data_IF_876258847778
#
_entry.id   IF_876258847778
#
_cell.length_a   1.000
_cell.length_b   1.000
_cell.length_c   1.000
_cell.angle_alpha   90.00
_cell.angle_beta   90.00
_cell.angle_gamma   90.00
#
_symmetry.space_group_name_H-M   'P 1'
#
loop_
_entity.id
_entity.type
_entity.pdbx_description
1 polymer ?
#
# COMPACT_ATOMS: atom_id res chain seq x y z
N UNK A 1 28.18 -59.19 11.37
CA UNK A 1 28.67 -57.84 10.84
C UNK A 1 27.43 -56.37 10.43
N UNK A 2 27.87 -55.82 10.46
CA UNK A 2 26.39 -54.60 10.45
C UNK A 2 26.81 -53.70 9.64
N UNK A 3 26.12 -53.96 8.48
CA UNK A 3 25.57 -52.96 7.51
C UNK A 3 24.73 -51.34 8.13
N UNK A 4 25.48 -50.35 7.80
CA UNK A 4 24.77 -49.17 8.26
C UNK A 4 23.94 -49.11 7.17
N UNK A 5 22.92 -48.71 7.34
CA UNK A 5 21.91 -48.19 5.90
C UNK A 5 21.51 -46.41 6.53
N UNK A 6 22.58 -45.79 5.39
CA UNK A 6 22.44 -44.37 5.50
C UNK A 6 21.71 -43.98 4.62
N UNK A 7 20.18 -43.06 5.60
CA UNK A 7 19.56 -42.33 5.05
C UNK A 7 19.62 -41.36 4.25
N UNK A 8 19.65 -41.19 3.14
CA UNK A 8 19.71 -39.69 2.36
C UNK A 8 18.45 -38.89 2.10
N UNK A 9 18.09 -38.39 3.28
CA UNK A 9 17.21 -37.58 3.32
C UNK A 9 17.08 -36.13 2.16
N UNK A 10 16.51 -36.28 1.40
CA UNK A 10 16.59 -35.21 0.59
C UNK A 10 15.39 -34.27 0.70
N UNK A 11 16.04 -33.24 1.65
CA UNK A 11 15.45 -31.91 2.23
C UNK A 11 15.03 -31.01 0.84
N UNK A 12 14.02 -31.55 0.31
CA UNK A 12 14.04 -30.98 -0.96
C UNK A 12 13.25 -29.45 -0.35
N UNK A 13 13.70 -28.24 -0.01
CA UNK A 13 13.28 -26.61 -0.04
C UNK A 13 12.17 -26.63 -1.08
N UNK A 14 11.31 -27.11 -0.45
CA UNK A 14 9.71 -26.38 -1.58
C UNK A 14 9.63 -25.16 -0.66
N UNK A 15 10.42 -23.76 -1.19
CA UNK A 15 9.92 -22.37 -0.91
C UNK A 15 8.67 -22.10 -1.48
N UNK A 16 7.71 -22.68 -0.64
CA UNK A 16 6.25 -21.81 -0.99
C UNK A 16 6.35 -20.44 -0.26
N UNK A 17 6.45 -19.61 -1.08
CA UNK A 17 5.97 -17.98 -0.83
C UNK A 17 4.64 -18.27 -0.17
N UNK A 18 4.62 -18.48 0.65
CA UNK A 18 3.15 -17.93 1.52
C UNK A 18 3.21 -16.57 1.72
N UNK A 19 2.45 -15.97 0.17
CA UNK A 19 1.69 -14.66 0.21
C UNK A 19 0.61 -14.79 1.48
N UNK A 20 0.99 -14.45 2.50
CA UNK A 20 -0.43 -14.73 3.73
C UNK A 20 -1.42 -13.88 3.43
N UNK A 21 -2.50 -14.16 2.96
CA UNK A 21 -4.26 -13.97 2.69
C UNK A 21 -3.82 -12.53 3.66
N UNK A 22 -4.39 -11.35 3.22
CA UNK A 22 -4.55 -10.12 3.70
C UNK A 22 -6.13 -10.18 4.81
N UNK A 23 -5.65 -9.93 6.02
CA UNK A 23 -6.71 -9.64 6.74
C UNK A 23 -8.05 -9.01 6.34
N UNK A 24 -9.17 -10.20 6.19
CA UNK A 24 -10.57 -9.72 6.25
C UNK A 24 -10.75 -8.83 7.26
N UNK A 25 -11.16 -7.51 6.84
CA UNK A 25 -11.46 -6.23 8.10
C UNK A 25 -13.60 -5.97 7.95
N UNK A 26 -13.94 -6.17 8.50
CA UNK A 26 -15.09 -5.82 8.45
C UNK A 26 -15.81 -4.52 8.53
N UNK A 27 -17.03 -3.70 7.99
CA UNK A 27 -17.42 -3.19 7.55
C UNK A 27 -17.14 -1.82 8.52
N UNK A 28 -16.10 -1.73 9.46
CA UNK A 28 -16.21 -0.68 10.69
C UNK A 28 -15.33 0.67 9.88
N UNK A 29 -15.00 0.27 8.99
CA UNK A 29 -14.32 1.49 8.32
C UNK A 29 -14.91 2.41 7.19
N UNK A 30 -15.39 3.42 8.17
CA UNK A 30 -16.10 4.49 7.76
C UNK A 30 -15.45 5.65 6.34
N UNK A 31 -14.66 5.31 5.30
CA UNK A 31 -14.48 5.69 3.73
C UNK A 31 -15.64 6.72 3.58
N UNK A 32 -15.25 8.14 3.07
CA UNK A 32 -16.62 8.52 2.15
C UNK A 32 -16.59 7.85 1.14
N UNK A 33 -17.74 7.29 0.65
CA UNK A 33 -18.25 7.06 -0.64
C UNK A 33 -19.02 8.09 -1.39
N UNK A 34 -18.86 8.33 -2.70
CA UNK A 34 -19.48 9.29 -3.38
C UNK A 34 -19.79 9.43 -4.80
N UNK A 35 -20.53 9.39 -5.13
CA UNK A 35 -19.99 9.75 -6.92
C UNK A 35 -19.26 11.08 -6.90
N UNK A 36 -18.14 11.22 -7.69
CA UNK A 36 -18.03 12.41 -7.79
C UNK A 36 -16.13 12.44 -8.65
N UNK A 37 -15.35 13.12 -9.14
CA UNK A 37 -14.29 12.94 -10.15
C UNK A 37 -13.08 12.90 -9.31
N UNK A 38 -12.04 12.25 -10.07
CA UNK A 38 -10.88 12.39 -9.29
C UNK A 38 -9.94 13.68 -8.70
N UNK A 39 -9.20 13.48 -8.11
CA UNK A 39 -8.39 14.86 -7.38
C UNK A 39 -7.50 14.97 -8.11
N UNK A 40 -6.82 14.02 -8.32
CA UNK A 40 -5.45 13.64 -9.47
C UNK A 40 -5.87 12.55 -10.75
N UNK A 41 -4.94 12.25 -11.48
CA UNK A 41 -5.01 11.78 -12.58
C UNK A 41 -3.42 11.29 -13.21
N UNK A 42 -2.96 9.93 -12.96
CA UNK A 42 -1.82 10.03 -13.46
C UNK A 42 -1.79 8.31 -14.15
N UNK A 43 -0.47 8.89 -15.13
CA UNK A 43 -0.38 7.22 -15.82
C UNK A 43 0.73 6.81 -15.49
N UNK A 44 0.60 5.64 -14.70
CA UNK A 44 1.99 4.31 -14.65
C UNK A 44 2.02 3.54 -15.63
N UNK A 45 3.79 3.08 -15.93
CA UNK A 45 3.98 2.16 -16.47
C UNK A 45 4.87 0.64 -15.86
N UNK A 46 3.69 -0.30 -15.97
CA UNK A 46 3.88 -1.72 -15.62
C UNK A 46 4.54 -2.55 -16.77
N UNK A 47 5.10 -3.56 -16.64
CA UNK A 47 5.86 -4.68 -17.61
C UNK A 47 5.67 -6.01 -16.87
N UNK A 48 4.86 -7.19 -16.90
CA UNK A 48 4.49 -8.09 -16.85
C UNK A 48 5.50 -9.33 -16.92
N UNK A 49 6.53 -8.66 -18.10
CA UNK A 49 7.56 -10.14 -19.09
C UNK A 49 8.57 -8.62 -19.05
N UNK A 50 9.33 -8.15 -18.20
CA UNK A 50 9.74 -7.58 -18.10
C UNK A 50 11.11 -6.69 -18.75
N UNK A 51 10.20 -5.89 -19.34
CA UNK A 51 10.54 -4.55 -19.99
C UNK A 51 10.07 -4.67 -21.64
N UNK A 52 9.63 -5.67 -22.38
CA UNK A 52 8.96 -6.08 -23.77
C UNK A 52 7.64 -5.42 -24.29
N UNK A 53 6.79 -5.48 -23.05
CA UNK A 53 5.36 -5.07 -23.23
C UNK A 53 5.31 -3.89 -21.80
N UNK A 54 4.90 -2.42 -22.29
CA UNK A 54 5.17 -1.83 -21.01
C UNK A 54 3.54 -1.64 -21.06
N UNK A 55 2.56 -1.31 -20.18
CA UNK A 55 0.92 -1.54 -20.06
C UNK A 55 0.84 -0.53 -19.20
N UNK A 56 0.16 0.47 -19.71
CA UNK A 56 -0.40 2.21 -19.26
C UNK A 56 -1.11 1.54 -18.28
N UNK A 57 -1.08 1.90 -16.81
CA UNK A 57 -1.87 1.86 -15.87
C UNK A 57 -2.53 3.29 -15.50
N UNK A 58 -3.55 3.55 -15.58
CA UNK A 58 -3.55 5.15 -15.09
C UNK A 58 -4.36 4.72 -13.30
N UNK A 59 -4.15 5.51 -12.61
CA UNK A 59 -3.91 5.98 -11.39
C UNK A 59 -5.17 6.91 -11.24
N UNK A 60 -6.21 6.50 -10.80
CA UNK A 60 -7.16 8.06 -10.15
C UNK A 60 -6.53 8.14 -9.15
N UNK A 61 -6.45 8.99 -8.47
CA UNK A 61 -6.52 9.63 -7.12
C UNK A 61 -7.49 9.89 -6.77
N UNK A 62 -8.51 9.34 -5.85
CA UNK A 62 -10.71 9.68 -5.70
C UNK A 62 -10.51 10.28 -4.32
N UNK A 63 -9.13 9.72 -3.10
CA UNK A 63 -9.92 10.56 -1.80
C UNK A 63 -8.07 10.60 -0.74
N UNK A 64 -8.71 11.76 -0.29
CA UNK A 64 -7.22 11.81 0.65
C UNK A 64 -8.38 12.01 1.95
N UNK A 65 -8.02 11.43 2.88
CA UNK A 65 -8.75 11.52 4.45
C UNK A 65 -7.98 11.42 5.43
N UNK A 66 -8.52 11.44 6.48
CA UNK A 66 -7.41 11.51 7.57
C UNK A 66 -8.39 10.72 8.55
N UNK A 67 -7.95 9.09 9.29
CA UNK A 67 -8.46 8.75 10.69
C UNK A 67 -7.70 8.30 11.82
N UNK A 68 -8.26 8.60 12.90
CA UNK A 68 -7.41 8.27 14.10
C UNK A 68 -7.33 6.65 14.29
N UNK A 69 -6.25 6.29 14.46
CA UNK A 69 -5.22 4.93 15.00
C UNK A 69 -6.13 4.07 15.12
N UNK A 70 -6.88 4.51 16.14
CA UNK A 70 -8.29 3.44 16.70
C UNK A 70 -9.21 2.60 15.48
N UNK A 71 -9.43 3.46 14.44
CA UNK A 71 -9.83 2.81 13.14
C UNK A 71 -8.88 2.28 12.45
N UNK A 72 -7.65 1.87 12.74
CA UNK A 72 -6.75 0.78 12.13
C UNK A 72 -6.38 0.25 13.12
N UNK A 73 -6.65 0.08 14.08
CA UNK A 73 -6.43 -1.20 15.50
C UNK A 73 -6.77 -2.41 15.05
N UNK A 74 -8.18 -2.27 14.41
CA UNK A 74 -8.90 -3.33 14.11
C UNK A 74 -8.35 -3.88 12.60
N UNK A 75 -7.45 -3.32 11.75
CA UNK A 75 -7.52 -3.18 10.26
C UNK A 75 -6.43 -3.69 10.47
N UNK A 76 -5.25 -3.72 11.07
CA UNK A 76 -4.04 -4.25 11.02
C UNK A 76 -2.79 -4.78 12.08
N UNK A 77 -3.07 -6.04 12.60
CA UNK A 77 -2.66 -6.54 13.71
C UNK A 77 -0.95 -6.62 13.25
N UNK A 78 -1.12 -6.80 12.16
CA UNK A 78 0.72 -6.91 11.48
C UNK A 78 1.13 -5.85 11.05
N UNK A 79 0.53 -5.08 11.06
CA UNK A 79 2.02 -3.44 11.02
C UNK A 79 1.94 -3.09 12.74
N UNK A 80 3.50 -3.83 12.50
CA UNK A 80 4.27 -3.31 13.88
C UNK A 80 4.05 -1.66 14.18
N UNK A 81 4.05 -1.08 15.85
CA UNK A 81 4.37 0.10 15.50
C UNK A 81 3.23 1.24 15.19
N UNK A 82 1.93 0.54 15.13
CA UNK A 82 0.50 1.23 14.93
C UNK A 82 0.46 2.09 16.43
N UNK A 83 0.19 1.73 17.44
CA UNK A 83 0.19 2.28 18.37
C UNK A 83 1.36 3.25 18.72
N UNK A 84 2.39 3.15 18.81
CA UNK A 84 3.27 4.68 18.78
C UNK A 84 2.83 5.58 17.67
N UNK A 85 3.22 5.03 16.36
CA UNK A 85 2.70 5.99 15.49
C UNK A 85 1.26 7.04 15.65
N UNK A 86 0.11 6.39 16.41
CA UNK A 86 -0.89 6.91 16.68
C UNK A 86 -0.60 7.94 17.87
N UNK A 87 0.19 8.08 18.15
CA UNK A 87 0.52 9.50 19.14
C UNK A 87 0.62 10.49 18.37
N UNK A 88 1.11 10.50 17.26
CA UNK A 88 1.38 11.42 16.05
C UNK A 88 0.54 12.47 15.57
N UNK A 89 -0.86 11.63 15.77
CA UNK A 89 -1.91 12.05 14.94
C UNK A 89 -2.87 11.18 13.82
N UNK A 90 -3.36 11.89 13.07
CA UNK A 90 -4.33 10.75 12.41
C UNK A 90 -3.42 10.16 11.09
N UNK A 91 -3.92 9.04 10.52
CA UNK A 91 -3.20 8.33 10.02
C UNK A 91 -3.74 8.75 8.39
N UNK A 92 -3.08 9.07 7.65
CA UNK A 92 -3.80 9.31 5.94
C UNK A 92 -4.12 8.39 5.32
N UNK A 93 -5.20 8.36 4.66
CA UNK A 93 -5.72 7.55 3.54
C UNK A 93 -6.09 8.01 2.09
N UNK A 94 -5.23 7.35 1.73
CA UNK A 94 -5.31 7.61 -0.14
C UNK A 94 -5.81 6.60 -0.31
N UNK A 95 -7.01 7.08 -1.55
CA UNK A 95 -8.15 6.25 -1.89
C UNK A 95 -7.83 6.49 -3.43
N UNK A 96 -7.75 5.16 -4.25
CA UNK A 96 -6.93 5.18 -5.56
C UNK A 96 -7.71 4.19 -6.51
N UNK A 97 -8.23 4.45 -7.81
CA UNK A 97 -8.97 3.16 -8.68
C UNK A 97 -7.42 2.93 -9.60
N UNK A 98 -7.20 1.79 -9.72
CA UNK A 98 -6.38 1.56 -10.60
C UNK A 98 -6.88 0.83 -11.77
N UNK A 99 -6.72 1.41 -13.00
CA UNK A 99 -7.39 1.01 -14.41
C UNK A 99 -6.08 0.03 -15.02
N UNK A 100 -6.10 -0.48 -15.52
CA UNK A 100 -5.37 -1.17 -16.51
C UNK A 100 -5.87 -1.23 -18.38
N UNK A 101 -5.72 -0.40 -18.60
CA UNK A 101 -6.15 -0.12 -20.13
C UNK A 101 -5.24 -0.66 -21.22
N UNK A 102 -4.69 -1.45 -21.33
CA UNK A 102 -3.75 -2.17 -22.12
C UNK A 102 -4.39 -3.56 -22.34
N UNK A 103 -3.06 -4.14 -23.03
CA UNK A 103 -3.73 -5.41 -23.44
C UNK A 103 -3.32 -6.93 -22.65
N UNK A 104 -2.39 -6.83 -21.60
CA UNK A 104 -1.92 -7.90 -21.18
C UNK A 104 -2.45 -7.53 -19.20
N UNK A 105 -2.56 -8.34 -18.61
CA UNK A 105 -2.73 -7.96 -16.84
C UNK A 105 -1.70 -6.86 -16.41
N UNK A 106 -1.99 -6.14 -15.20
CA UNK A 106 -1.07 -5.39 -14.51
C UNK A 106 -0.88 -5.81 -13.00
N UNK A 107 0.45 -5.84 -12.48
CA UNK A 107 0.73 -5.85 -11.36
C UNK A 107 1.40 -4.89 -10.44
N UNK A 108 0.77 -3.46 -10.50
CA UNK A 108 1.31 -2.20 -10.07
C UNK A 108 1.47 -2.20 -8.61
N UNK A 109 2.90 -1.74 -8.10
CA UNK A 109 3.71 -2.22 -6.89
C UNK A 109 3.10 -1.01 -6.33
N UNK A 110 2.28 -0.79 -5.56
CA UNK A 110 1.59 0.59 -4.74
C UNK A 110 2.58 0.87 -3.33
N UNK A 111 3.38 0.29 -3.30
CA UNK A 111 4.38 0.20 -1.93
C UNK A 111 5.66 1.57 -2.53
N UNK A 112 5.23 1.70 -3.95
CA UNK A 112 6.61 2.49 -3.91
C UNK A 112 5.68 4.03 -3.81
N UNK A 113 4.92 3.74 -4.15
CA UNK A 113 3.85 5.80 -4.14
C UNK A 113 3.97 6.35 -2.72
N UNK A 114 4.64 7.62 -2.60
CA UNK A 114 5.20 8.49 -1.86
C UNK A 114 4.09 9.61 -1.32
N UNK A 115 3.91 10.11 -0.34
CA UNK A 115 3.64 11.71 0.30
C UNK A 115 4.89 12.59 0.45
N UNK A 116 5.22 13.26 -0.07
CA UNK A 116 5.90 13.77 0.21
C UNK A 116 6.11 14.37 1.53
N UNK A 117 6.54 14.66 2.42
CA UNK A 117 6.52 15.42 3.94
C UNK A 117 7.48 15.35 4.51
N UNK A 118 8.01 16.78 5.07
CA UNK A 118 9.05 17.39 5.84
C UNK A 118 8.30 17.16 7.14
N UNK A 119 7.95 16.64 7.21
CA UNK A 119 7.40 16.42 8.96
C UNK A 119 8.06 15.21 9.63
N UNK A 120 8.88 15.32 10.08
CA UNK A 120 10.11 14.99 11.43
C UNK A 120 9.60 14.66 13.03
N UNK A 121 8.77 14.61 13.31
CA UNK A 121 8.30 14.55 14.62
C UNK A 121 9.45 13.77 15.75
N UNK A 122 9.64 14.74 16.99
CA UNK A 122 10.75 14.00 17.89
C UNK A 122 10.59 12.58 18.15
N UNK A 123 11.95 11.49 17.83
CA UNK A 123 11.83 10.15 17.89
C UNK A 123 11.79 9.70 16.69
N UNK A 124 11.68 10.31 15.59
CA UNK A 124 11.35 9.79 14.45
C UNK A 124 12.66 9.86 13.41
N UNK A 125 13.40 11.09 14.04
CA UNK A 125 14.50 11.34 13.01
C UNK A 125 15.62 10.14 14.04
N UNK A 126 15.31 9.96 15.05
CA UNK A 126 16.66 8.68 15.80
C UNK A 126 15.69 8.18 17.05
N UNK A 127 16.00 6.96 17.11
CA UNK A 127 14.99 6.22 18.19
C UNK A 127 14.40 4.86 17.67
N UNK A 128 13.63 4.07 18.39
CA UNK A 128 12.52 2.72 17.94
C UNK A 128 11.68 3.55 16.81
N UNK A 129 11.62 4.35 16.59
CA UNK A 129 9.99 5.01 15.69
C UNK A 129 10.77 4.96 14.25
N UNK A 130 12.22 5.58 13.92
CA UNK A 130 13.01 5.84 13.15
C UNK A 130 12.58 4.76 11.76
N UNK A 131 12.39 3.47 12.67
CA UNK A 131 12.44 2.44 11.34
C UNK A 131 11.07 1.93 11.14
N UNK A 132 10.23 2.96 11.69
CA UNK A 132 8.54 3.32 11.38
C UNK A 132 7.86 4.00 10.72
N UNK A 133 8.91 5.35 10.45
CA UNK A 133 8.43 6.55 10.25
C UNK A 133 9.05 6.65 8.99
N UNK A 134 8.94 6.83 7.70
CA UNK A 134 8.62 6.91 6.64
C UNK A 134 7.65 7.50 6.08
N UNK A 135 7.16 8.92 6.25
CA UNK A 135 6.06 9.12 5.66
C UNK A 135 5.80 9.22 4.10
N UNK A 136 7.15 8.75 3.68
CA UNK A 136 6.96 8.71 2.13
C UNK A 136 6.08 7.80 1.96
N UNK A 137 6.35 6.55 2.31
CA UNK A 137 5.80 4.78 1.70
C UNK A 137 4.44 4.60 2.62
N UNK A 138 3.76 4.19 2.05
CA UNK A 138 2.13 3.67 2.72
C UNK A 138 2.92 2.31 3.85
N UNK A 139 2.13 2.02 4.90
CA UNK A 139 2.11 1.06 5.76
C UNK A 139 1.38 0.09 5.69
N UNK A 140 0.37 0.35 4.89
CA UNK A 140 -0.23 -0.99 4.00
C UNK A 140 -1.26 -1.00 3.10
N UNK A 141 -2.03 -1.34 2.46
CA UNK A 141 -2.69 -1.62 1.74
C UNK A 141 -4.22 -1.97 1.93
N UNK A 142 -5.37 -1.46 1.63
CA UNK A 142 -6.56 -2.06 1.51
C UNK A 142 -7.50 -2.48 0.21
N UNK A 143 -7.69 -3.32 -0.11
CA UNK A 143 -8.25 -3.88 -1.50
C UNK A 143 -8.89 -4.99 -1.23
N UNK A 144 -10.18 -5.19 -2.49
CA UNK A 144 -10.79 -6.40 -2.39
C UNK A 144 -10.34 -7.84 -2.44
N UNK A 145 -9.30 -7.70 -3.16
CA UNK A 145 -8.84 -8.73 -3.59
C UNK A 145 -7.40 -9.13 -2.36
N UNK A 146 -6.80 -10.21 -2.43
CA UNK A 146 -5.75 -10.22 -1.44
C UNK A 146 -4.44 -9.75 -2.29
N UNK A 147 -3.30 -9.13 -1.53
CA UNK A 147 -2.22 -8.28 -2.01
C UNK A 147 -0.95 -8.98 -1.66
N UNK A 148 -0.18 -8.80 -2.16
CA UNK A 148 1.31 -9.19 -1.04
C UNK A 148 2.03 -8.35 -0.47
N UNK A 149 3.30 -8.28 0.08
CA UNK A 149 3.98 -7.50 0.85
C UNK A 149 4.48 -6.25 0.27
N UNK A 150 4.51 -6.24 -1.46
CA UNK A 150 4.88 -5.23 -2.12
C UNK A 150 3.78 -4.28 -2.06
N UNK A 151 2.38 -4.66 -1.78
CA UNK A 151 1.35 -3.84 -2.27
C UNK A 151 0.67 -4.12 -3.43
N UNK A 152 1.21 -5.05 -4.07
CA UNK A 152 1.05 -5.81 -5.54
C UNK A 152 -0.56 -5.61 -5.46
N UNK A 153 -1.38 -5.01 -6.45
CA UNK A 153 -2.40 -5.28 -7.04
C UNK A 153 -2.44 -6.17 -8.24
N UNK A 154 -3.17 -6.30 -8.37
CA UNK A 154 -3.65 -7.54 -9.81
C UNK A 154 -4.39 -6.90 -10.59
N UNK A 155 -4.44 -6.05 -11.86
CA UNK A 155 -5.85 -5.73 -12.30
C UNK A 155 -5.49 -6.38 -14.24
N UNK A 156 -6.59 -7.22 -14.26
CA UNK A 156 -7.49 -8.01 -15.24
C UNK A 156 -7.28 -6.36 -16.74
N UNK A 157 -6.78 -6.78 -18.21
CA UNK A 157 -7.05 -5.91 -18.92
C UNK A 157 -8.23 -5.36 -18.92
N UNK A 158 -8.48 -4.08 -19.08
CA UNK A 158 -9.85 -3.45 -18.90
C UNK A 158 -10.79 -3.04 -17.66
N UNK A 159 -10.26 -4.03 -16.51
CA UNK A 159 -10.30 -3.82 -15.40
C UNK A 159 -10.03 -2.62 -14.67
N UNK A 160 -10.79 -2.50 -13.60
CA UNK A 160 -10.22 -1.23 -12.55
C UNK A 160 -10.42 -2.19 -11.07
N UNK A 161 -9.63 -1.35 -10.31
CA UNK A 161 -9.44 -2.38 -9.10
C UNK A 161 -9.41 -0.68 -8.00
N UNK A 162 -10.11 -0.54 -6.48
CA UNK A 162 -9.93 0.53 -5.52
C UNK A 162 -9.39 -0.28 -4.66
N UNK A 163 -8.05 0.92 -4.48
CA UNK A 163 -7.28 0.48 -3.51
C UNK A 163 -7.22 1.13 -2.44
N UNK A 164 -6.98 1.41 -1.42
CA UNK A 164 -6.89 2.33 -0.35
C UNK A 164 -5.16 2.55 0.60
N UNK A 165 -4.11 3.22 0.54
CA UNK A 165 -3.54 3.28 0.69
C UNK A 165 -3.51 3.66 2.50
N UNK A 166 -3.05 3.50 3.25
CA UNK A 166 -2.50 4.08 4.59
C UNK A 166 -1.17 4.59 4.87
N UNK A 167 -0.86 5.67 4.80
CA UNK A 167 0.27 6.26 5.51
C UNK A 167 0.55 6.57 6.89
N UNK A 168 1.60 7.00 7.30
CA UNK A 168 1.31 7.38 8.90
C UNK A 168 1.04 8.99 8.56
N UNK A 169 0.90 9.03 10.01
CA UNK A 169 0.44 11.11 10.27
C UNK A 169 1.24 11.59 9.31
N UNK A 170 0.42 12.73 8.79
CA UNK A 170 1.80 13.68 8.17
C UNK A 170 0.84 15.04 8.57
N UNK A 171 1.68 16.35 8.40
CA UNK A 171 1.32 17.87 9.13
C UNK A 171 0.49 18.47 7.51
N UNK A 172 -0.51 17.54 7.02
CA UNK A 172 -0.79 18.28 5.99
C UNK A 172 -1.91 19.18 6.15
N UNK A 173 -2.32 20.43 5.54
CA UNK A 173 -3.25 21.33 6.09
C UNK A 173 -4.47 21.62 5.08
N UNK A 174 -4.10 21.29 4.04
CA UNK A 174 -5.14 21.74 2.51
C UNK A 174 -4.66 20.76 1.58
N UNK A 175 -3.72 20.34 1.18
CA UNK A 175 -3.02 19.37 -0.27
C UNK A 175 -2.34 18.49 0.29
N UNK A 176 -1.42 17.48 -0.27
CA UNK A 176 -0.40 16.39 -0.15
C UNK A 176 0.08 16.80 -1.97
N UNK A 177 1.23 16.73 -1.47
CA UNK A 177 2.24 16.39 -3.00
C UNK A 177 2.43 14.53 -2.91
N UNK A 178 1.67 13.70 -4.11
CA UNK A 178 2.01 12.13 -3.85
C UNK A 178 2.22 12.10 -5.34
N UNK A 179 2.95 10.98 -5.10
CA UNK A 179 4.21 10.48 -6.10
C UNK A 179 5.02 9.00 -6.45
N UNK A 180 5.91 9.10 -7.55
CA UNK A 180 6.61 7.64 -7.31
C UNK A 180 7.32 8.46 -7.96
N UNK A 181 9.03 8.04 -7.25
CA UNK A 181 10.28 8.61 -7.08
C UNK A 181 10.57 8.67 -8.57
N UNK A 182 11.24 9.49 -9.01
CA UNK A 182 11.69 9.81 -10.76
C UNK A 182 10.34 9.41 -11.71
N UNK A 183 8.97 9.16 -11.41
CA UNK A 183 7.89 8.71 -12.24
C UNK A 183 7.29 10.23 -12.38
N UNK A 184 6.90 10.49 -11.27
CA UNK A 184 5.59 11.62 -11.28
C UNK A 184 5.27 12.40 -9.54
N UNK A 185 4.73 13.08 -9.63
CA UNK A 185 4.51 13.89 -8.53
C UNK A 185 3.15 15.15 -8.96
N UNK A 186 2.05 14.95 -8.33
CA UNK A 186 0.78 15.48 -8.07
C UNK A 186 0.54 15.96 -7.19
N UNK A 187 -0.29 17.57 -6.82
CA UNK A 187 -0.82 18.36 -6.12
C UNK A 187 -1.92 18.17 -5.48
N UNK A 188 -2.29 16.80 -4.56
CA UNK A 188 -3.79 16.30 -4.34
C UNK A 188 -4.18 17.09 -3.55
N UNK A 189 -5.94 17.81 -3.06
CA UNK A 189 -6.08 18.30 -1.80
C UNK A 189 -7.01 17.71 -1.06
N UNK A 190 -7.09 17.47 0.04
CA UNK A 190 -7.78 16.71 1.17
C UNK A 190 -9.02 16.60 0.93
N UNK A 191 -9.52 15.61 1.10
CA UNK A 191 -11.13 15.08 0.45
C UNK A 191 -11.48 13.82 -0.08
N UNK A 192 -12.35 14.43 -0.96
CA UNK A 192 -12.78 13.73 -2.13
C UNK A 192 -13.63 12.29 -1.63
N UNK A 193 -13.79 11.17 -2.54
CA UNK A 193 -14.01 10.00 -1.81
C UNK A 193 -14.40 8.90 -2.69
N UNK A 194 -14.38 7.63 -2.71
CA UNK A 194 -14.05 6.65 -2.85
C UNK A 194 -15.59 6.17 -4.10
N UNK A 195 -15.68 5.70 -5.46
CA UNK A 195 -16.16 5.30 -6.17
C UNK A 195 -17.78 4.79 -5.27
N UNK A 196 -18.77 4.83 -5.62
CA UNK A 196 -19.84 3.92 -5.09
C UNK A 196 -19.87 2.48 -5.37
N UNK A 197 -19.12 1.60 -4.21
CA UNK A 197 -19.11 0.17 -4.32
C UNK A 197 -19.64 -0.47 -2.94
N UNK A 198 -19.91 -1.89 -2.99
CA UNK A 198 -19.84 -2.86 -1.99
C UNK A 198 -18.41 -3.22 -1.46
N UNK A 199 -17.67 -2.53 -0.25
CA UNK A 199 -16.22 -2.94 -0.06
C UNK A 199 -16.29 -4.03 0.93
N UNK A 200 -15.87 -5.22 0.86
CA UNK A 200 -15.12 -5.97 1.78
C UNK A 200 -13.17 -5.90 1.61
N UNK A 201 -13.24 -4.60 2.55
CA UNK A 201 -11.95 -4.79 2.56
C UNK A 201 -10.88 -6.13 3.33
N UNK A 202 -9.78 -6.27 2.76
CA UNK A 202 -8.50 -6.67 3.00
C UNK A 202 -7.35 -5.94 3.55
N UNK A 203 -6.92 -6.36 4.53
CA UNK A 203 -5.68 -5.52 4.86
C UNK A 203 -4.77 -6.17 4.79
N UNK A 204 -3.31 -5.47 4.17
CA UNK A 204 -2.58 -6.17 4.05
C UNK A 204 -1.19 -5.10 4.53
N UNK A 205 -0.04 -5.27 5.19
CA UNK A 205 1.13 -4.25 5.68
C UNK A 205 1.90 -4.37 4.34
N UNK A 206 2.38 -3.36 3.80
CA UNK A 206 3.41 -2.66 2.77
C UNK A 206 4.95 -2.80 3.79
N UNK A 207 5.69 -3.23 2.59
CA UNK A 207 7.15 -3.64 2.95
C UNK A 207 7.32 -2.10 1.90
N UNK A 208 8.17 -1.19 2.33
CA UNK A 208 8.52 -0.37 1.72
C UNK A 208 10.02 -0.54 0.44
N UNK A 209 9.75 -0.23 -1.02
CA UNK A 209 10.73 -0.32 -1.90
C UNK A 209 12.40 -0.92 -1.46
N UNK A 210 12.24 0.10 -0.82
CA UNK A 210 13.72 1.09 -0.42
C UNK A 210 14.06 0.56 0.96
N UNK A 211 14.94 -0.14 1.72
CA UNK A 211 15.57 -0.33 3.01
C UNK A 211 15.91 1.01 3.85
N UNK A 212 14.86 0.97 5.07
CA UNK A 212 15.55 1.80 5.97
C UNK A 212 16.90 2.54 5.79
N UNK A 213 17.83 3.35 6.08
CA UNK A 213 19.29 3.89 6.22
C UNK A 213 19.77 2.67 7.52
N UNK A 214 20.65 2.39 7.02
CA UNK A 214 21.12 1.29 8.16
C UNK A 214 21.90 2.20 9.01
N UNK A 215 21.34 1.38 10.77
CA UNK A 215 21.97 2.71 11.91
C UNK A 215 23.56 3.10 11.65
#
# INVERSE_FOLDING_TARGET
MRARLVVVAVFGLLLAACASPGAAVGSSLSLPVAAGAALAEVSIYTSPDGGIYRNPDHLELRMVTRAPADALAALLPAVAGLHDLASLGGFTFVGVVVRNDGKAFSDPQLNALQIASDYAPDGTASGPLRHYYHPLFPLAVLTLHGSDASCTVHVDPGQSVVAVLVYPPIRATGSIVWGAYHDFAVRAPLGGSLPPGSYSWRAQACVPPQAAPAA
#
